data_IF_168513958726
#
_entry.id   IF_168513958726
#
_cell.length_a   1.000
_cell.length_b   1.000
_cell.length_c   1.000
_cell.angle_alpha   90.00
_cell.angle_beta   90.00
_cell.angle_gamma   90.00
#
_symmetry.space_group_name_H-M   'P 1'
#
loop_
_entity.id
_entity.type
_entity.pdbx_description
1 polymer ?
#
# COMPACT_ATOMS: atom_id res chain seq x y z
N UNK A 1 11.12 -39.54 -8.36
CA UNK A 1 11.83 -38.47 -7.55
C UNK A 1 11.22 -38.40 -6.04
N UNK A 2 12.09 -38.09 -5.12
CA UNK A 2 11.37 -37.39 -3.81
C UNK A 2 11.50 -36.00 -4.46
N UNK A 3 10.22 -35.60 -4.82
CA UNK A 3 9.79 -34.13 -4.65
C UNK A 3 9.68 -33.64 -3.61
N UNK A 4 10.14 -32.66 -3.04
CA UNK A 4 10.93 -31.99 -1.82
C UNK A 4 9.26 -31.05 -2.01
N UNK A 5 9.03 -30.38 -0.26
CA UNK A 5 8.05 -29.96 -0.50
C UNK A 5 7.22 -28.61 -1.28
N UNK A 6 8.59 -27.92 -1.75
CA UNK A 6 8.26 -26.63 -2.50
C UNK A 6 7.83 -27.11 -4.27
N UNK A 7 8.79 -28.06 -4.48
CA UNK A 7 8.20 -28.74 -5.82
C UNK A 7 6.74 -29.38 -5.85
N UNK A 8 6.39 -30.40 -4.23
CA UNK A 8 4.99 -30.49 -4.14
C UNK A 8 4.05 -29.57 -4.10
N UNK A 9 4.30 -28.20 -3.62
CA UNK A 9 3.77 -27.16 -3.93
C UNK A 9 3.40 -26.41 -5.12
N UNK A 10 4.44 -26.14 -5.93
CA UNK A 10 4.28 -25.97 -7.25
C UNK A 10 2.79 -26.71 -8.07
N UNK A 11 3.30 -28.21 -7.49
CA UNK A 11 2.75 -28.79 -8.20
C UNK A 11 0.82 -29.36 -8.16
N UNK A 12 0.40 -28.43 -6.88
CA UNK A 12 -0.38 -28.40 -5.99
C UNK A 12 -0.67 -29.84 -5.60
N UNK A 13 0.41 -30.63 -5.11
CA UNK A 13 0.25 -32.24 -5.13
C UNK A 13 -0.62 -31.60 -3.40
N UNK A 14 -1.16 -31.93 -3.08
CA UNK A 14 -1.99 -31.69 -1.60
C UNK A 14 -1.50 -32.91 -0.65
N UNK A 15 -1.47 -34.11 -1.30
CA UNK A 15 -1.66 -35.21 -0.37
C UNK A 15 -0.12 -35.15 0.03
N UNK A 16 1.12 -34.75 -1.39
CA UNK A 16 2.04 -34.54 -0.70
C UNK A 16 2.84 -33.94 0.23
N UNK A 17 1.83 -32.62 0.31
CA UNK A 17 2.60 -31.88 0.73
C UNK A 17 2.34 -31.75 2.53
N UNK A 18 1.04 -32.41 2.56
CA UNK A 18 0.41 -32.80 3.68
C UNK A 18 0.95 -33.97 4.57
N UNK A 19 1.99 -35.23 3.54
CA UNK A 19 2.05 -35.78 4.16
C UNK A 19 3.81 -35.67 4.68
N UNK A 20 4.14 -34.31 4.15
CA UNK A 20 5.78 -33.79 4.48
C UNK A 20 5.57 -33.02 5.77
N UNK A 21 4.63 -32.74 5.57
CA UNK A 21 4.04 -31.51 6.95
C UNK A 21 4.05 -32.58 8.34
N UNK A 22 3.19 -33.18 8.45
CA UNK A 22 2.36 -34.18 9.20
C UNK A 22 3.87 -34.95 9.66
N UNK A 23 4.45 -36.27 8.60
CA UNK A 23 5.56 -36.80 8.86
C UNK A 23 7.04 -35.89 9.36
N UNK A 24 6.70 -35.02 9.24
CA UNK A 24 8.37 -34.36 9.63
C UNK A 24 9.07 -33.98 10.62
N UNK A 25 8.12 -34.51 11.66
CA UNK A 25 7.90 -33.73 13.46
C UNK A 25 8.22 -32.53 13.28
N UNK A 26 7.85 -31.25 12.74
CA UNK A 26 7.93 -30.22 12.67
C UNK A 26 9.52 -29.66 12.10
N UNK A 27 10.37 -30.36 11.55
CA UNK A 27 11.14 -30.23 10.61
C UNK A 27 10.91 -29.25 9.49
N UNK A 28 9.68 -29.69 8.61
CA UNK A 28 9.28 -28.89 7.81
C UNK A 28 7.90 -28.37 7.99
N UNK A 29 7.63 -26.81 8.02
CA UNK A 29 6.66 -25.78 7.93
C UNK A 29 6.25 -25.34 6.84
N UNK A 30 4.99 -25.10 6.73
CA UNK A 30 4.44 -24.43 5.54
C UNK A 30 5.24 -23.04 5.10
N UNK A 31 6.11 -22.16 6.41
CA UNK A 31 7.18 -21.45 6.30
C UNK A 31 8.50 -21.70 6.39
N UNK A 32 9.07 -23.05 6.11
CA UNK A 32 10.14 -23.46 5.61
C UNK A 32 11.13 -22.73 4.25
N UNK A 33 11.83 -22.15 4.36
CA UNK A 33 12.59 -21.33 3.54
C UNK A 33 13.92 -22.57 2.93
N UNK A 34 13.39 -22.29 1.42
CA UNK A 34 15.20 -22.99 0.43
C UNK A 34 16.03 -21.96 0.85
N UNK A 35 17.05 -21.89 -0.17
CA UNK A 35 18.67 -20.91 -0.65
C UNK A 35 17.98 -19.81 -0.57
N UNK A 36 16.74 -19.24 -1.25
CA UNK A 36 16.48 -18.17 -1.64
C UNK A 36 15.22 -17.56 -0.99
N UNK A 37 14.53 -18.37 0.58
CA UNK A 37 14.05 -17.77 1.62
C UNK A 37 12.85 -18.22 0.93
N UNK A 38 12.58 -18.76 -0.43
CA UNK A 38 11.12 -18.58 -0.93
C UNK A 38 10.82 -20.38 0.33
N UNK A 39 8.89 -20.07 0.17
CA UNK A 39 8.38 -21.21 0.88
C UNK A 39 7.52 -22.42 -0.08
N UNK A 40 6.95 -23.08 0.14
CA UNK A 40 5.66 -23.90 0.31
C UNK A 40 4.89 -23.00 -0.20
N UNK A 41 4.23 -21.68 0.53
CA UNK A 41 3.35 -20.91 0.42
C UNK A 41 3.79 -20.21 -1.12
N UNK A 42 4.75 -19.27 -1.10
CA UNK A 42 5.46 -18.97 -2.48
C UNK A 42 5.26 -19.68 -3.58
N UNK A 43 5.92 -20.69 -3.55
CA UNK A 43 4.99 -21.64 -4.84
C UNK A 43 4.09 -22.20 -4.94
N UNK A 44 2.83 -22.34 -3.95
CA UNK A 44 1.47 -22.78 -4.19
C UNK A 44 0.69 -21.42 -4.60
N UNK A 45 1.23 -20.11 -4.02
CA UNK A 45 0.39 -18.72 -4.76
C UNK A 45 1.06 -18.60 -6.75
N UNK A 46 2.08 -18.62 -6.33
CA UNK A 46 2.72 -18.37 -7.84
C UNK A 46 2.04 -19.54 -9.02
N UNK A 47 1.56 -20.83 -8.21
CA UNK A 47 0.75 -21.28 -9.59
C UNK A 47 -0.58 -21.74 -8.90
N UNK A 48 -1.22 -20.45 -8.31
CA UNK A 48 -2.98 -20.35 -7.94
C UNK A 48 -3.94 -21.52 -7.37
N UNK A 49 -2.46 -22.59 -6.33
CA UNK A 49 -3.19 -23.51 -5.74
C UNK A 49 -4.01 -23.36 -4.29
N UNK A 50 -4.88 -22.31 -4.73
CA UNK A 50 -5.50 -22.06 -3.55
C UNK A 50 -5.95 -22.48 -2.52
N UNK A 51 -6.82 -23.65 -2.49
CA UNK A 51 -6.96 -24.93 -1.96
C UNK A 51 -6.10 -25.51 -0.59
N UNK A 52 -4.52 -25.51 -1.30
CA UNK A 52 -3.37 -26.23 -0.64
C UNK A 52 -3.03 -24.67 0.23
N UNK A 53 -3.37 -23.22 -0.36
CA UNK A 53 -3.24 -21.94 0.69
C UNK A 53 -3.88 -22.46 1.78
N UNK A 54 -5.41 -22.65 1.99
CA UNK A 54 -6.35 -22.21 2.77
C UNK A 54 -5.43 -23.46 3.63
N UNK A 55 -5.74 -24.90 3.37
CA UNK A 55 -5.06 -25.78 4.19
C UNK A 55 -3.87 -25.27 4.79
N UNK A 56 -2.65 -25.09 4.14
CA UNK A 56 -1.43 -24.76 5.01
C UNK A 56 -1.92 -23.59 6.34
N UNK A 57 -2.55 -22.54 5.59
CA UNK A 57 -2.88 -21.64 6.66
C UNK A 57 -3.71 -22.56 7.94
N UNK A 58 -4.97 -23.33 7.91
CA UNK A 58 -6.02 -23.12 8.45
C UNK A 58 -5.27 -24.45 9.50
N UNK A 59 -4.75 -25.71 8.97
CA UNK A 59 -4.44 -26.85 9.25
C UNK A 59 -2.86 -26.91 9.82
N UNK A 60 -2.30 -26.22 9.39
CA UNK A 60 -0.58 -25.87 9.69
C UNK A 60 0.14 -24.98 10.00
N UNK A 61 -1.00 -23.91 10.10
CA UNK A 61 -0.32 -22.68 11.15
C UNK A 61 0.31 -21.67 9.83
N UNK A 62 -0.05 -21.87 8.50
CA UNK A 62 0.63 -21.22 7.80
C UNK A 62 0.72 -19.65 7.89
N UNK A 63 1.61 -19.19 7.75
CA UNK A 63 1.71 -17.53 7.51
C UNK A 63 1.81 -17.26 6.16
N UNK A 64 0.65 -16.38 5.68
CA UNK A 64 0.49 -16.33 4.49
C UNK A 64 1.38 -14.51 3.77
N UNK A 65 2.02 -14.16 5.08
CA UNK A 65 2.40 -12.62 4.83
C UNK A 65 4.02 -13.14 5.09
N UNK A 66 4.44 -14.76 4.94
CA UNK A 66 6.00 -14.83 5.12
C UNK A 66 6.76 -14.05 3.81
N UNK A 67 7.89 -14.11 4.07
CA UNK A 67 8.81 -12.91 3.40
C UNK A 67 9.71 -14.21 2.61
N UNK A 68 10.56 -14.10 1.44
CA UNK A 68 11.32 -14.62 1.13
C UNK A 68 12.56 -13.50 1.36
N UNK A 69 13.61 -13.89 0.50
CA UNK A 69 14.93 -13.12 0.93
C UNK A 69 14.58 -11.73 0.32
N UNK A 70 14.11 -11.80 -0.95
CA UNK A 70 13.99 -10.27 -1.35
C UNK A 70 12.66 -9.65 -1.01
N UNK A 71 12.49 -10.06 0.35
CA UNK A 71 11.18 -9.52 0.88
C UNK A 71 9.83 -9.69 0.33
N UNK A 72 9.32 -10.28 -0.40
CA UNK A 72 8.42 -10.24 -1.32
C UNK A 72 7.55 -11.84 -0.41
N UNK A 73 5.93 -11.23 -0.45
CA UNK A 73 4.95 -12.57 0.41
C UNK A 73 4.90 -13.27 -0.77
N UNK A 74 3.82 -13.98 -0.38
CA UNK A 74 3.10 -15.48 -1.40
C UNK A 74 2.30 -14.50 -2.64
N UNK A 75 1.78 -13.01 -2.06
CA UNK A 75 0.81 -12.42 -2.44
C UNK A 75 1.55 -11.93 -3.91
N UNK A 76 2.87 -11.22 -3.75
CA UNK A 76 3.82 -10.80 -4.83
C UNK A 76 3.73 -11.94 -6.42
N UNK A 77 3.84 -13.07 -5.69
CA UNK A 77 4.35 -13.98 -6.83
C UNK A 77 3.30 -14.63 -7.52
N UNK A 78 1.72 -14.24 -7.39
CA UNK A 78 0.42 -14.54 -7.67
C UNK A 78 0.39 -14.11 -9.63
N UNK A 79 -0.39 -14.94 -10.68
CA UNK A 79 -0.08 -14.66 -11.70
C UNK A 79 -1.85 -14.42 -12.16
N UNK A 80 -2.66 -14.47 -10.95
CA UNK A 80 -3.72 -14.52 -10.89
C UNK A 80 -5.08 -14.04 -9.99
N UNK A 81 -5.61 -13.30 -10.67
CA UNK A 81 -7.09 -13.05 -9.86
C UNK A 81 -7.66 -13.34 -8.79
N UNK A 82 -7.62 -14.89 -9.46
CA UNK A 82 -8.60 -16.11 -8.61
C UNK A 82 -8.02 -15.93 -6.94
N UNK A 83 -6.59 -16.18 -7.56
CA UNK A 83 -5.75 -16.39 -5.85
C UNK A 83 -5.18 -15.42 -5.27
N UNK A 84 -5.51 -13.91 -5.91
CA UNK A 84 -4.84 -13.18 -4.99
C UNK A 84 -6.45 -12.52 -4.29
N UNK A 85 -7.53 -12.69 -4.89
CA UNK A 85 -8.69 -12.92 -3.70
C UNK A 85 -8.77 -13.63 -2.43
N UNK A 86 -8.37 -14.83 -2.96
CA UNK A 86 -8.42 -15.90 -1.67
C UNK A 86 -7.22 -15.51 -0.91
N UNK A 87 -6.21 -15.10 -1.02
CA UNK A 87 -4.89 -14.35 -0.19
C UNK A 87 -5.52 -13.08 0.91
N UNK A 88 -5.99 -11.85 -0.17
CA UNK A 88 -6.72 -10.88 0.25
C UNK A 88 -7.62 -11.13 1.36
N UNK A 89 -8.28 -11.86 0.90
CA UNK A 89 -10.06 -11.59 1.77
C UNK A 89 -10.17 -12.69 2.33
N UNK A 90 -9.47 -14.24 2.29
CA UNK A 90 -9.77 -14.90 3.27
C UNK A 90 -9.01 -15.53 3.76
N UNK A 91 -7.89 -15.31 3.08
CA UNK A 91 -6.22 -15.33 4.31
C UNK A 91 -5.95 -14.33 5.15
N UNK A 92 -6.04 -13.55 4.63
CA UNK A 92 -5.35 -12.24 5.24
C UNK A 92 -4.47 -11.94 4.72
N UNK A 93 -4.08 -11.77 3.86
CA UNK A 93 -3.07 -11.07 2.75
C UNK A 93 -2.98 -9.78 2.76
N UNK A 94 -1.73 -9.57 3.25
CA UNK A 94 -1.44 -8.04 3.58
C UNK A 94 -0.78 -7.19 2.30
N UNK A 95 -1.25 -6.64 1.38
CA UNK A 95 -0.89 -6.11 0.16
C UNK A 95 -0.28 -4.83 0.34
N UNK A 96 -0.26 -4.33 1.84
CA UNK A 96 0.77 -2.70 1.31
C UNK A 96 2.19 -3.19 2.33
N UNK A 97 2.42 -4.56 2.05
CA UNK A 97 3.79 -5.22 2.68
C UNK A 97 4.90 -4.53 1.65
N UNK A 98 5.98 -3.79 1.52
CA UNK A 98 6.98 -3.81 0.70
C UNK A 98 8.22 -5.10 0.66
N UNK A 99 8.33 -5.38 -0.44
CA UNK A 99 9.41 -5.77 -0.70
C UNK A 99 11.12 -5.06 -0.54
N UNK A 100 12.23 -5.84 -0.89
CA UNK A 100 13.68 -4.99 -0.65
C UNK A 100 13.72 -3.70 -1.91
N UNK A 101 13.01 -3.83 -2.76
CA UNK A 101 13.29 -3.04 -3.61
C UNK A 101 11.86 -2.20 -3.42
N UNK A 102 11.10 -1.87 -2.14
CA UNK A 102 10.35 -0.84 -1.91
C UNK A 102 8.72 -1.01 -2.84
N UNK A 103 8.90 -2.24 -3.50
CA UNK A 103 7.48 -2.38 -3.83
C UNK A 103 6.28 -3.06 -3.42
N UNK A 104 4.90 -2.86 -3.02
CA UNK A 104 3.90 -3.65 -2.75
C UNK A 104 3.96 -4.47 -4.20
N UNK A 105 2.77 -5.80 -3.67
CA UNK A 105 2.45 -6.45 -4.80
C UNK A 105 1.67 -6.12 -6.17
N UNK A 106 1.35 -5.12 -5.70
CA UNK A 106 0.81 -3.79 -6.89
C UNK A 106 1.56 -3.28 -7.91
N UNK A 107 2.86 -2.56 -7.20
CA UNK A 107 3.86 -1.98 -8.00
C UNK A 107 3.95 -3.18 -8.63
N UNK A 108 4.75 -4.30 -8.07
CA UNK A 108 5.51 -5.15 -8.60
C UNK A 108 5.22 -6.18 -9.93
N UNK A 109 3.21 -6.24 -9.76
CA UNK A 109 2.51 -6.37 -11.19
C UNK A 109 2.31 -5.04 -12.09
N UNK A 110 2.63 -4.14 -11.94
CA UNK A 110 2.45 -2.90 -12.92
C UNK A 110 3.86 -3.17 -13.30
N UNK A 111 5.23 -2.84 -12.89
CA UNK A 111 6.68 -2.92 -13.09
C UNK A 111 6.72 -4.67 -14.29
N UNK A 112 6.10 -5.68 -13.94
CA UNK A 112 6.38 -6.72 -14.66
C UNK A 112 5.64 -6.95 -16.08
N UNK A 113 4.34 -5.95 -15.97
CA UNK A 113 3.02 -5.88 -17.51
C UNK A 113 2.05 -7.35 -16.71
N UNK A 114 2.15 -8.03 -15.38
CA UNK A 114 1.21 -9.00 -15.44
C UNK A 114 -0.20 -8.85 -15.89
N UNK A 115 -1.34 -9.33 -15.78
CA UNK A 115 -2.74 -9.99 -16.32
C UNK A 115 -3.73 -8.70 -15.65
N UNK A 116 -3.69 -7.83 -16.33
CA UNK A 116 -4.90 -6.07 -16.16
C UNK A 116 -5.90 -6.99 -15.21
N UNK A 117 -6.87 -7.84 -15.59
CA UNK A 117 -7.80 -8.25 -14.10
C UNK A 117 -7.14 -8.27 -12.84
N UNK A 118 -5.65 -8.69 -12.53
CA UNK A 118 -5.46 -8.76 -11.55
C UNK A 118 -4.64 -7.50 -11.24
N UNK A 119 -4.03 -6.76 -11.86
CA UNK A 119 -3.69 -5.71 -11.72
C UNK A 119 -4.85 -4.55 -10.71
N UNK A 120 -6.09 -4.54 -12.12
CA UNK A 120 -7.18 -3.79 -11.06
C UNK A 120 -7.71 -4.22 -10.01
N UNK A 121 -7.74 -5.12 -9.63
CA UNK A 121 -8.26 -5.87 -8.59
C UNK A 121 -7.59 -5.18 -7.16
N UNK A 122 -6.18 -5.65 -7.42
CA UNK A 122 -5.16 -4.90 -6.51
C UNK A 122 -4.93 -3.62 -6.58
N UNK A 123 -5.33 -2.79 -7.71
CA UNK A 123 -5.27 -1.21 -7.33
C UNK A 123 -6.70 -1.17 -6.86
N UNK A 124 -7.60 -1.82 -6.98
CA UNK A 124 -9.33 -1.58 -6.37
C UNK A 124 -8.93 -1.57 -4.54
N UNK A 125 -8.04 -3.05 -4.33
CA UNK A 125 -8.05 -3.12 -2.75
C UNK A 125 -7.01 -2.72 -2.17
N UNK A 126 -5.96 -2.02 -2.76
CA UNK A 126 -4.83 -0.82 -2.17
C UNK A 126 -5.77 0.67 -2.23
N UNK A 127 -6.48 0.78 -2.32
CA UNK A 127 -7.50 2.29 -2.34
C UNK A 127 -6.27 3.21 -3.32
N UNK A 128 -5.64 2.64 -4.63
CA UNK A 128 -4.64 3.33 -5.72
C UNK A 128 -5.74 3.80 -6.51
N UNK A 129 -6.31 5.19 -6.06
CA UNK A 129 -6.88 5.62 -7.88
C UNK A 129 -6.62 6.53 -8.08
N UNK A 130 -6.53 5.32 -9.34
CA UNK A 130 -5.83 6.41 -10.36
C UNK A 130 -7.04 7.40 -11.15
N UNK A 131 -7.06 8.67 -11.05
CA UNK A 131 -7.91 9.59 -12.44
C UNK A 131 -7.17 9.08 -13.10
N UNK A 132 -8.45 7.89 -13.63
CA UNK A 132 -8.04 7.39 -15.43
C UNK A 132 -6.87 6.93 -15.60
N UNK A 133 -6.74 5.81 -16.48
CA UNK A 133 -5.76 5.26 -16.81
C UNK A 133 -4.82 6.00 -17.59
N UNK A 134 -3.85 6.26 -17.58
CA UNK A 134 -2.56 7.23 -18.22
C UNK A 134 -1.26 6.55 -17.79
N UNK A 135 -0.89 5.92 -18.99
CA UNK A 135 0.84 5.28 -18.40
C UNK A 135 1.66 6.47 -17.86
N UNK A 136 2.33 5.85 -16.95
CA UNK A 136 3.57 6.74 -16.67
C UNK A 136 4.01 7.39 -15.22
N UNK A 137 5.08 6.98 -14.60
CA UNK A 137 5.83 7.63 -13.19
C UNK A 137 5.38 7.71 -11.94
N UNK A 138 5.57 6.66 -11.45
CA UNK A 138 5.88 6.83 -10.30
C UNK A 138 6.87 7.17 -9.69
N UNK A 139 7.51 8.18 -9.74
CA UNK A 139 8.30 8.40 -8.84
C UNK A 139 7.99 8.48 -7.43
N UNK A 140 9.00 8.10 -6.04
CA UNK A 140 8.91 8.92 -4.57
C UNK A 140 7.54 8.61 -3.82
N UNK A 141 7.67 7.70 -3.11
CA UNK A 141 6.67 7.15 -1.91
C UNK A 141 6.04 8.08 -1.41
N UNK A 142 4.72 8.16 -1.40
CA UNK A 142 3.87 9.46 -0.98
C UNK A 142 2.49 8.19 0.26
N UNK A 143 2.73 9.11 1.44
CA UNK A 143 2.30 8.58 2.61
C UNK A 143 0.58 8.80 2.40
N UNK A 144 -0.14 8.10 3.01
CA UNK A 144 -1.61 8.30 2.92
C UNK A 144 -2.41 9.36 3.31
N UNK A 145 -2.85 9.52 2.33
CA UNK A 145 -4.24 11.03 2.20
C UNK A 145 -5.18 9.69 2.82
N UNK A 146 -5.50 9.76 4.04
CA UNK A 146 -7.25 9.02 4.27
C UNK A 146 -8.02 9.76 3.48
N UNK A 147 -9.20 9.23 3.33
CA UNK A 147 -10.45 9.74 2.59
C UNK A 147 -11.14 10.94 3.09
N UNK A 148 -11.18 10.87 4.26
CA UNK A 148 -11.57 11.61 5.33
C UNK A 148 -10.86 13.07 5.22
N UNK A 149 -9.69 12.92 5.39
CA UNK A 149 -8.94 14.45 4.87
C UNK A 149 -8.77 15.15 4.02
N UNK A 150 -8.82 13.92 2.81
CA UNK A 150 -9.48 14.45 1.50
C UNK A 150 -10.94 15.20 1.35
N UNK A 151 -12.15 14.59 1.77
CA UNK A 151 -12.87 15.43 1.85
C UNK A 151 -13.06 16.62 2.87
N UNK A 152 -12.67 16.54 3.98
CA UNK A 152 -12.79 17.96 4.51
C UNK A 152 -11.70 19.09 4.04
N UNK A 153 -10.90 18.63 3.53
CA UNK A 153 -9.75 19.36 2.42
C UNK A 153 -10.82 20.16 1.15
N UNK A 154 -11.56 19.57 0.43
CA UNK A 154 -12.57 19.56 -0.78
C UNK A 154 -13.41 20.58 -0.21
N UNK A 155 -14.31 20.56 1.18
CA UNK A 155 -15.18 21.38 1.71
C UNK A 155 -14.40 22.51 1.87
N UNK A 156 -12.97 22.72 2.51
CA UNK A 156 -12.28 23.90 2.78
C UNK A 156 -12.40 24.99 1.73
N UNK A 157 -11.83 24.33 -0.13
CA UNK A 157 -11.44 24.64 -0.97
C UNK A 157 -12.67 25.00 -1.45
N UNK A 158 -13.67 24.62 -1.54
CA UNK A 158 -15.36 24.95 -1.59
C UNK A 158 -15.54 26.35 -0.85
N UNK A 159 -15.59 26.27 0.45
CA UNK A 159 -15.40 27.58 1.23
C UNK A 159 -14.52 29.22 0.67
N UNK A 160 -13.48 28.24 0.32
CA UNK A 160 -12.56 29.57 -0.09
C UNK A 160 -12.78 29.78 -1.12
N UNK A 161 -13.36 29.68 -1.80
CA UNK A 161 -13.92 29.80 -3.25
C UNK A 161 -15.37 30.72 -3.58
N UNK A 162 -16.15 29.83 -2.59
CA UNK A 162 -17.76 30.92 -2.69
C UNK A 162 -17.64 31.96 -1.71
N UNK A 163 -16.63 32.04 -0.67
CA UNK A 163 -16.51 33.28 -0.18
C UNK A 163 -15.54 34.25 -0.46
N UNK A 164 -15.80 35.97 -0.98
CA UNK A 164 -15.18 36.37 -1.09
C UNK A 164 -13.62 37.04 -0.14
N UNK A 165 -12.44 37.34 -0.67
CA UNK A 165 -11.51 37.92 0.42
C UNK A 165 -12.09 38.73 1.42
N UNK A 166 -11.32 38.91 2.30
CA UNK A 166 -11.70 40.24 3.26
C UNK A 166 -10.71 41.29 2.89
N UNK A 167 -11.50 42.35 3.03
CA UNK A 167 -11.09 44.09 2.25
C UNK A 167 -9.70 43.94 3.32
N UNK A 168 -8.56 44.08 2.38
CA UNK A 168 -7.00 44.43 3.20
C UNK A 168 -6.51 42.56 3.60
N UNK A 169 -7.23 41.36 2.89
CA UNK A 169 -6.24 40.60 2.71
C UNK A 169 -4.97 40.26 2.34
N UNK A 170 -4.16 39.59 2.59
CA UNK A 170 -2.23 39.31 2.48
C UNK A 170 -2.03 39.07 1.20
N UNK A 171 -1.10 38.82 0.04
CA UNK A 171 -0.65 38.87 -0.60
C UNK A 171 -0.76 36.76 -0.58
N UNK A 172 -0.61 36.52 0.46
CA UNK A 172 -0.37 34.69 0.63
C UNK A 172 -1.77 34.37 0.53
N UNK A 173 -2.92 34.90 1.15
CA UNK A 173 -4.05 34.50 0.90
C UNK A 173 -5.14 34.89 -0.25
N UNK A 174 -4.54 35.81 -0.97
CA UNK A 174 -4.90 36.05 -2.53
C UNK A 174 -4.24 35.12 -3.32
N UNK A 175 -2.69 34.70 -3.28
CA UNK A 175 -2.35 33.74 -4.20
C UNK A 175 -2.65 32.18 -3.92
N UNK A 176 -2.77 31.89 -2.17
CA UNK A 176 -3.96 30.86 -1.89
C UNK A 176 -5.02 29.94 -2.90
N UNK A 177 -5.99 31.59 -2.83
CA UNK A 177 -6.80 31.32 -3.64
C UNK A 177 -6.90 31.33 -5.25
N UNK A 178 -5.81 32.21 -5.32
CA UNK A 178 -5.77 32.01 -7.13
C UNK A 178 -5.36 30.41 -7.68
N UNK A 179 -4.10 30.10 -6.94
CA UNK A 179 -3.77 28.74 -7.26
C UNK A 179 -5.12 27.91 -6.78
N UNK A 180 -5.55 28.03 -6.02
CA UNK A 180 -7.06 26.87 -6.01
C UNK A 180 -8.29 27.09 -7.28
N UNK A 181 -8.34 28.81 -7.31
CA UNK A 181 -8.78 28.97 -9.08
C UNK A 181 -8.48 28.26 -10.27
N UNK A 182 -6.90 28.09 -10.37
CA UNK A 182 -6.27 27.76 -11.51
C UNK A 182 -6.95 25.91 -11.52
N UNK A 183 -6.43 25.45 -10.19
CA UNK A 183 -6.41 24.03 -10.27
C UNK A 183 -8.12 23.84 -10.71
N UNK A 184 -9.17 24.08 -10.38
CA UNK A 184 -10.58 24.35 -10.46
C UNK A 184 -10.86 24.32 -12.37
N UNK A 185 -10.26 25.60 -12.64
CA UNK A 185 -10.82 25.58 -14.16
C UNK A 185 -9.74 24.60 -14.80
N UNK A 186 -8.96 24.31 -14.31
CA UNK A 186 -8.46 22.96 -15.36
C UNK A 186 -8.79 21.75 -15.57
N UNK A 187 -8.42 21.36 -16.55
CA UNK A 187 -8.96 19.76 -17.48
C UNK A 187 -8.91 18.88 -16.17
N UNK A 188 -8.52 18.67 -15.27
CA UNK A 188 -8.00 17.86 -15.03
C UNK A 188 -8.24 17.94 -12.99
N UNK A 189 -9.17 18.77 -12.40
CA UNK A 189 -9.35 19.31 -11.67
C UNK A 189 -8.94 18.12 -9.86
N UNK A 190 -9.56 17.04 -10.63
CA UNK A 190 -9.03 16.30 -9.24
C UNK A 190 -8.15 15.44 -9.00
N UNK A 191 -7.07 14.96 -9.85
CA UNK A 191 -5.29 14.64 -9.79
C UNK A 191 -5.18 16.03 -9.38
N UNK A 192 -5.22 17.43 -10.02
CA UNK A 192 -4.23 18.34 -9.59
C UNK A 192 -4.57 19.01 -7.95
N UNK A 193 -6.17 19.08 -7.46
CA UNK A 193 -6.23 18.94 -6.20
C UNK A 193 -5.42 18.13 -5.13
N UNK A 194 -5.56 17.16 -5.64
CA UNK A 194 -4.68 15.47 -4.55
C UNK A 194 -3.36 15.92 -4.79
N UNK A 195 -2.58 16.15 -5.94
CA UNK A 195 -1.11 16.87 -6.30
C UNK A 195 -1.02 17.78 -4.58
N UNK A 196 -1.64 18.97 -5.01
CA UNK A 196 -1.46 20.12 -4.19
C UNK A 196 -1.62 19.65 -2.55
N UNK A 197 -2.96 18.80 -2.18
CA UNK A 197 -3.28 18.44 -0.70
C UNK A 197 -1.56 17.47 -0.67
N UNK A 198 -1.24 16.99 -1.15
CA UNK A 198 -0.03 16.05 -0.93
C UNK A 198 0.89 17.14 -0.82
N UNK A 199 1.10 17.96 -1.16
CA UNK A 199 2.31 18.91 -1.38
C UNK A 199 2.37 19.66 0.31
N UNK A 200 0.52 20.42 0.11
CA UNK A 200 0.66 20.85 1.62
C UNK A 200 0.92 19.88 2.82
N UNK A 201 0.47 19.15 3.11
CA UNK A 201 0.60 17.86 4.01
C UNK A 201 1.75 17.27 3.86
N UNK A 202 2.64 17.62 3.16
CA UNK A 202 4.39 17.50 3.31
C UNK A 202 5.02 18.37 3.58
N UNK A 203 4.28 19.60 3.44
CA UNK A 203 5.57 20.70 3.48
C UNK A 203 4.96 21.32 5.28
N UNK A 204 3.48 20.64 6.15
CA UNK A 204 3.30 21.32 6.99
C UNK A 204 3.95 20.11 7.77
N UNK A 205 3.72 18.53 7.38
CA UNK A 205 4.77 17.58 8.44
C UNK A 205 6.18 17.96 8.53
N UNK A 206 6.67 18.33 8.09
CA UNK A 206 8.12 19.14 7.48
C UNK A 206 8.30 20.37 8.31
N UNK A 207 7.22 20.98 8.52
CA UNK A 207 7.04 22.12 9.61
C UNK A 207 7.05 21.97 11.01
N UNK A 208 6.35 20.77 11.41
CA UNK A 208 6.46 20.36 12.68
C UNK A 208 7.50 19.86 13.71
N UNK A 209 8.81 19.28 12.54
CA UNK A 209 9.96 19.33 13.02
C UNK A 209 10.66 20.81 13.79
N UNK A 210 9.93 21.68 13.38
CA UNK A 210 10.78 22.90 14.60
C UNK A 210 9.91 23.94 14.42
N UNK A 211 9.48 23.91 15.85
CA UNK A 211 9.02 24.76 16.69
C UNK A 211 8.06 24.38 18.36
N UNK A 212 8.87 23.40 18.58
CA UNK A 212 8.34 23.25 20.17
C UNK A 212 9.04 23.97 21.00
N UNK A 213 8.49 25.23 20.89
CA UNK A 213 9.53 26.10 22.17
C UNK A 213 8.38 27.40 22.46
N UNK A 214 7.20 26.95 23.10
CA UNK A 214 6.43 28.08 23.97
C UNK A 214 6.93 28.10 25.00
N UNK A 215 7.10 29.61 25.46
CA UNK A 215 7.59 29.62 26.61
C UNK A 215 6.68 31.23 26.78
N UNK A 216 5.55 30.82 27.01
CA UNK A 216 4.41 31.81 28.03
C UNK A 216 5.64 32.32 29.57
N UNK A 217 5.41 32.93 29.51
CA UNK A 217 4.43 34.42 30.02
C UNK A 217 5.34 35.53 30.69
N UNK A 218 5.79 36.96 30.15
CA UNK A 218 5.87 38.05 30.85
C UNK A 218 5.51 38.26 32.48
N UNK A 219 6.04 38.09 33.53
CA UNK A 219 5.98 39.23 35.05
C UNK A 219 6.90 40.63 34.78
N UNK A 220 5.55 41.22 35.30
CA UNK A 220 6.26 42.91 35.33
C UNK A 220 6.41 43.05 36.88
N UNK A 221 7.53 43.93 37.22
CA UNK A 221 7.11 44.78 38.37
C UNK A 221 7.81 44.31 39.57
N UNK A 222 9.33 44.39 40.33
CA UNK A 222 9.15 45.79 41.61
C UNK A 222 10.41 46.35 41.34
N UNK A 223 10.09 47.80 41.07
CA UNK A 223 11.00 48.56 41.64
C UNK A 223 11.51 48.39 43.09
N UNK A 224 12.29 48.42 43.69
CA UNK A 224 13.30 49.54 44.47
C UNK A 224 14.47 49.65 44.72
#
# INVERSE_FOLDING_TARGET
>A
MNANIWVAASDGNMDRVEGILRHSNGTMTPQSKDINGYTPMHAAAAYGHVDLLKKMCNEYNGDINVLDNDGDTPLHHVEDVGTAKVIVEELGGNYTIRNSEGQTPYDSYVENGEDGELIEYMRIKSGVVDAHGGEGSHDGGEGIINSQLLEEFKDSVRYTLENDPEDGADEATLQHRRQLEQIITGDNVEEELERYIRTMVREQMLGQGALGGHADEPDSKRRK
#
